data_IF_681431341037
#
_entry.id   IF_681431341037
#
_cell.length_a   1.000
_cell.length_b   1.000
_cell.length_c   1.000
_cell.angle_alpha   90.00
_cell.angle_beta   90.00
_cell.angle_gamma   90.00
#
_symmetry.space_group_name_H-M   'P 1'
#
loop_
_entity.id
_entity.type
_entity.pdbx_description
1 polymer ?
#
# COMPACT_ATOMS: atom_id res chain seq x y z
N UNK A 1 -12.68 40.05 -20.38
CA UNK A 1 -12.40 40.92 -19.32
C UNK A 1 -13.14 40.29 -17.69
N UNK A 2 -12.54 39.44 -16.74
CA UNK A 2 -13.02 38.71 -15.68
C UNK A 2 -14.00 37.41 -15.61
N UNK A 3 -13.91 36.11 -15.52
CA UNK A 3 -13.75 35.46 -13.76
C UNK A 3 -14.94 34.92 -14.00
N UNK A 4 -15.00 33.51 -13.90
CA UNK A 4 -15.92 32.85 -12.95
C UNK A 4 -14.92 31.51 -12.70
N UNK A 5 -14.11 31.45 -11.73
CA UNK A 5 -13.49 29.83 -11.33
C UNK A 5 -14.93 29.14 -10.47
N UNK A 6 -15.17 28.15 -11.70
CA UNK A 6 -15.52 27.05 -11.25
C UNK A 6 -15.19 25.48 -11.76
N UNK A 7 -15.13 24.14 -11.63
CA UNK A 7 -14.65 23.82 -10.80
C UNK A 7 -14.42 22.32 -10.63
N UNK A 8 -13.58 22.08 -10.71
CA UNK A 8 -13.98 20.30 -11.09
C UNK A 8 -12.62 19.67 -9.90
N UNK A 9 -13.62 19.50 -8.35
CA UNK A 9 -13.28 18.76 -7.48
C UNK A 9 -13.88 17.49 -8.76
N UNK A 10 -13.25 16.62 -8.87
CA UNK A 10 -13.51 15.42 -9.45
C UNK A 10 -13.52 14.44 -7.95
N UNK A 11 -14.67 14.64 -7.41
CA UNK A 11 -14.72 13.24 -5.97
C UNK A 11 -15.23 12.21 -6.62
N UNK A 12 -13.50 11.44 -6.33
CA UNK A 12 -13.46 9.97 -6.33
C UNK A 12 -14.63 9.44 -6.18
N UNK A 13 -15.00 9.08 -6.80
CA UNK A 13 -16.43 7.83 -5.94
C UNK A 13 -15.73 6.94 -4.60
N UNK A 14 -16.66 7.54 -4.00
CA UNK A 14 -16.09 6.39 -2.52
C UNK A 14 -15.81 4.97 -2.87
N UNK A 15 -15.56 4.35 -2.96
CA UNK A 15 -15.80 2.57 -3.21
C UNK A 15 -15.82 1.92 -1.70
N UNK A 16 -17.23 1.61 -1.61
CA UNK A 16 -17.95 1.13 -0.51
C UNK A 16 -17.52 -0.99 -0.60
N UNK A 17 -16.42 -0.94 0.50
CA UNK A 17 -16.23 -2.38 0.27
C UNK A 17 -16.38 -3.40 1.70
N UNK A 18 -17.12 -4.50 1.18
CA UNK A 18 -17.01 -5.10 2.68
C UNK A 18 -15.72 -6.16 2.84
N UNK A 19 -15.63 -6.44 3.98
CA UNK A 19 -14.14 -7.18 4.78
C UNK A 19 -14.33 -8.50 4.07
N UNK A 20 -15.69 -9.22 3.49
CA UNK A 20 -15.06 -10.10 2.43
C UNK A 20 -14.53 -9.53 1.10
N UNK A 21 -14.97 -8.72 0.76
CA UNK A 21 -14.50 -8.12 -0.77
C UNK A 21 -13.01 -7.85 -0.38
N UNK A 22 -12.62 -7.56 0.64
CA UNK A 22 -10.81 -7.57 0.63
C UNK A 22 -10.40 -9.02 1.10
N UNK A 23 -10.62 -9.57 1.65
CA UNK A 23 -10.54 -11.02 2.05
C UNK A 23 -9.95 -11.54 1.17
N UNK A 24 -10.41 -11.73 -0.38
CA UNK A 24 -10.06 -12.44 -1.73
C UNK A 24 -8.38 -11.86 -1.99
N UNK A 25 -8.21 -10.87 -2.33
CA UNK A 25 -7.20 -9.61 -2.47
C UNK A 25 -5.99 -9.82 -1.69
N UNK A 26 -6.72 -9.37 -0.27
CA UNK A 26 -5.94 -9.77 0.56
C UNK A 26 -4.61 -11.56 0.85
N UNK A 27 -5.76 -12.66 0.69
CA UNK A 27 -4.48 -13.82 0.01
C UNK A 27 -4.21 -14.19 -0.64
N UNK A 28 -4.30 -13.31 -1.65
CA UNK A 28 -3.84 -13.27 -3.13
C UNK A 28 -2.60 -12.79 -3.21
N UNK A 29 -2.80 -11.32 -2.19
CA UNK A 29 -1.62 -10.66 -1.96
C UNK A 29 -0.15 -12.09 -1.06
N UNK A 30 -0.59 -12.05 0.20
CA UNK A 30 -0.08 -12.96 1.16
C UNK A 30 0.91 -14.26 0.08
N UNK A 31 -0.25 -14.74 -0.70
CA UNK A 31 0.33 -15.77 -1.94
C UNK A 31 1.45 -15.73 -2.16
N UNK A 32 1.44 -14.19 -3.11
CA UNK A 32 2.76 -13.64 -4.15
C UNK A 32 3.32 -13.33 -2.74
N UNK A 33 3.77 -12.95 -1.89
CA UNK A 33 4.97 -12.37 -0.93
C UNK A 33 5.26 -13.66 -0.94
N UNK A 34 4.41 -14.95 -0.28
CA UNK A 34 5.30 -16.12 -0.53
C UNK A 34 6.08 -16.75 -1.52
N UNK A 35 5.26 -16.82 -2.41
CA UNK A 35 5.92 -17.13 -4.09
C UNK A 35 7.23 -16.10 -4.55
N UNK A 36 7.45 -14.72 -3.75
CA UNK A 36 8.51 -14.06 -3.90
C UNK A 36 9.69 -14.54 -2.66
N UNK A 37 9.40 -15.39 -2.06
CA UNK A 37 10.67 -15.51 -1.17
C UNK A 37 10.11 -14.96 0.10
N UNK A 38 9.12 -13.93 0.60
CA UNK A 38 9.07 -13.26 1.99
C UNK A 38 8.60 -14.60 2.69
N UNK A 39 9.45 -14.32 3.80
CA UNK A 39 9.73 -15.86 5.03
C UNK A 39 8.46 -14.33 6.24
N UNK A 40 7.79 -15.45 7.20
CA UNK A 40 7.37 -15.00 8.57
C UNK A 40 8.38 -14.14 9.30
N UNK A 41 7.74 -13.28 9.97
CA UNK A 41 8.67 -12.43 10.56
C UNK A 41 9.25 -10.67 9.37
N UNK A 42 9.65 -11.76 8.10
CA UNK A 42 10.30 -10.40 7.73
C UNK A 42 9.28 -9.22 6.80
N UNK A 43 9.80 -8.43 6.65
CA UNK A 43 9.26 -6.76 6.75
C UNK A 43 9.32 -6.48 5.13
N UNK A 44 8.20 -5.91 4.59
CA UNK A 44 7.56 -5.45 4.01
C UNK A 44 7.29 -3.93 3.69
N UNK A 45 8.12 -3.15 2.51
CA UNK A 45 7.57 -1.69 2.37
C UNK A 45 6.50 -1.36 1.61
N UNK A 46 5.41 -0.51 1.95
CA UNK A 46 4.44 -0.43 1.26
C UNK A 46 4.45 0.61 0.82
N UNK A 47 4.49 1.37 -0.02
CA UNK A 47 4.29 2.79 -0.90
C UNK A 47 2.92 2.74 -1.89
N UNK A 48 2.05 3.01 -1.22
CA UNK A 48 0.67 3.19 -2.20
C UNK A 48 -0.30 4.24 -1.53
N UNK A 49 -0.94 5.14 -2.12
CA UNK A 49 -2.14 6.05 -1.88
C UNK A 49 -2.92 5.06 -0.80
N UNK A 50 -3.76 5.95 -0.09
CA UNK A 50 -5.25 5.62 0.24
C UNK A 50 -6.24 5.09 -0.52
N UNK A 51 -6.07 3.33 -0.54
CA UNK A 51 -7.08 2.95 -1.47
C UNK A 51 -7.57 1.93 -0.92
N UNK A 52 -8.93 0.77 -1.37
CA UNK A 52 -9.12 -0.39 -0.88
C UNK A 52 -7.89 -1.76 -0.92
N UNK A 53 -7.22 -0.95 -1.84
CA UNK A 53 -5.52 -1.90 -2.19
C UNK A 53 -5.19 -1.40 -1.13
N UNK A 54 -4.49 -0.66 -0.43
CA UNK A 54 -3.55 -0.34 0.43
C UNK A 54 -4.02 -1.68 1.86
N UNK A 55 -5.39 -1.86 1.82
CA UNK A 55 -5.95 -2.65 2.85
C UNK A 55 -5.86 -3.58 2.90
N UNK A 56 -6.15 -4.19 1.22
CA UNK A 56 -5.61 -5.73 1.22
C UNK A 56 -4.43 -6.45 0.97
N UNK A 57 -3.22 -5.16 1.14
CA UNK A 57 -2.15 -4.76 1.00
C UNK A 57 -1.61 -5.34 2.78
N UNK A 58 -1.93 -4.51 3.38
CA UNK A 58 -1.57 -4.44 4.35
C UNK A 58 -2.23 -5.46 5.23
N UNK A 59 -3.21 -5.97 5.58
CA UNK A 59 -3.72 -7.32 5.46
C UNK A 59 -3.27 -8.89 5.06
N UNK A 60 -3.27 -8.56 3.70
CA UNK A 60 -2.42 -9.53 3.46
C UNK A 60 -0.94 -10.03 3.81
N UNK A 61 -0.08 -8.92 4.06
CA UNK A 61 1.38 -9.02 4.65
C UNK A 61 1.07 -9.34 5.89
N UNK A 62 0.18 -9.03 6.69
CA UNK A 62 0.17 -9.50 7.72
C UNK A 62 -0.47 -10.64 7.74
N UNK A 63 -1.23 -11.21 7.30
CA UNK A 63 -2.25 -12.90 7.34
C UNK A 63 -0.67 -13.60 7.14
N UNK A 64 -0.16 -13.32 5.96
CA UNK A 64 1.28 -14.42 5.70
C UNK A 64 2.06 -14.16 7.04
N UNK A 65 2.17 -13.33 7.89
CA UNK A 65 3.03 -13.13 8.45
C UNK A 65 4.03 -12.49 8.53
N UNK A 66 4.21 -11.70 7.47
CA UNK A 66 5.40 -10.33 6.95
C UNK A 66 4.81 -9.15 8.18
N UNK A 67 5.81 -8.24 8.08
CA UNK A 67 5.97 -7.09 8.39
C UNK A 67 5.50 -5.92 8.13
N UNK A 68 4.24 -5.39 7.81
CA UNK A 68 4.13 -4.33 7.20
C UNK A 68 4.60 -2.94 7.10
N UNK A 69 5.34 -2.19 6.44
CA UNK A 69 6.28 -0.86 6.91
C UNK A 69 5.40 0.00 5.84
N UNK A 70 4.29 0.76 6.08
CA UNK A 70 3.50 1.85 5.33
C UNK A 70 4.54 3.28 5.53
N UNK A 71 4.85 3.52 4.02
CA UNK A 71 5.96 4.59 3.86
C UNK A 71 4.36 5.70 3.50
N UNK A 72 4.92 7.11 3.87
CA UNK A 72 4.20 8.40 3.42
C UNK A 72 4.64 8.16 1.80
N UNK A 73 4.02 8.43 0.87
CA UNK A 73 4.29 8.91 -0.58
C UNK A 73 4.20 10.15 -0.69
N UNK A 74 4.30 11.20 0.16
CA UNK A 74 4.33 13.01 0.21
C UNK A 74 5.85 12.73 0.38
N UNK A 75 6.53 12.01 1.11
CA UNK A 75 8.31 11.68 1.50
C UNK A 75 9.22 12.54 0.76
N UNK A 76 9.98 13.38 0.36
CA UNK A 76 10.89 13.26 -0.17
C UNK A 76 12.19 11.92 -0.23
N UNK A 77 12.89 12.29 -2.00
CA UNK A 77 13.54 11.52 -2.06
C UNK A 77 14.46 10.65 -1.07
N UNK A 78 15.73 11.41 -0.57
CA UNK A 78 16.70 11.25 0.70
C UNK A 78 15.64 10.34 1.92
N UNK A 79 14.85 10.89 2.30
CA UNK A 79 14.02 10.77 3.17
C UNK A 79 13.37 8.97 2.70
N UNK A 80 12.88 8.30 1.53
CA UNK A 80 12.58 6.92 1.04
C UNK A 80 14.18 6.31 1.33
N UNK A 81 15.13 6.77 0.65
CA UNK A 81 16.76 6.40 0.47
C UNK A 81 17.22 5.99 2.57
N UNK A 82 16.92 6.94 3.07
CA UNK A 82 16.96 6.57 4.58
C UNK A 82 16.26 5.46 4.95
N UNK A 83 14.74 5.30 4.87
CA UNK A 83 13.74 4.39 5.25
C UNK A 83 14.14 2.87 4.49
N UNK A 84 14.30 3.11 3.86
CA UNK A 84 14.42 1.73 2.88
C UNK A 84 15.60 1.02 3.19
N UNK A 85 16.76 1.76 3.37
CA UNK A 85 17.67 1.44 3.93
C UNK A 85 18.34 1.05 5.40
N UNK A 86 17.15 1.62 6.05
CA UNK A 86 17.36 0.67 7.73
C UNK A 86 16.06 -0.05 7.97
N UNK A 87 15.17 0.42 6.77
CA UNK A 87 13.86 -0.99 7.15
C UNK A 87 13.87 -2.20 7.38
N UNK A 88 15.43 -2.74 6.86
CA UNK A 88 15.68 -4.29 6.47
C UNK A 88 14.09 -4.62 5.55
N UNK A 89 13.52 -3.97 4.73
CA UNK A 89 12.38 -4.88 4.31
C UNK A 89 12.74 -5.65 3.30
N UNK A 90 12.47 -6.82 3.12
CA UNK A 90 12.62 -7.88 2.45
C UNK A 90 12.21 -7.93 0.70
N UNK A 91 10.85 -7.00 0.79
CA UNK A 91 10.13 -6.42 -0.45
C UNK A 91 9.71 -5.24 -0.33
N UNK A 92 9.29 -3.98 -1.73
CA UNK A 92 8.96 -3.18 -1.49
C UNK A 92 7.81 -3.30 -2.66
N UNK A 93 6.15 -3.16 -2.15
CA UNK A 93 5.16 -2.43 -2.81
C UNK A 93 4.99 -1.41 -3.02
N UNK A 94 4.39 -1.09 -4.36
CA UNK A 94 4.23 0.09 -5.07
C UNK A 94 2.86 -0.23 -5.87
N UNK A 95 2.07 0.83 -5.77
CA UNK A 95 0.61 1.08 -6.77
C UNK A 95 0.80 2.44 -6.88
N UNK A 96 0.07 2.59 -7.92
CA UNK A 96 0.37 4.07 -8.73
C UNK A 96 -1.19 4.28 -9.15
#
# INVERSE_FOLDING_TARGET
MASLVSGSSEMMAQEVLTYAQIAEPANRLGNGLLDLGVDLGQRVALLLLGSPQFVAVFFGAIKMGAVPIPLNTGLRPGDYVYMLNDSLARALLIYA
#
